data_IF_236762158242
#
_entry.id   IF_236762158242
#
_cell.length_a   1.000
_cell.length_b   1.000
_cell.length_c   1.000
_cell.angle_alpha   90.00
_cell.angle_beta   90.00
_cell.angle_gamma   90.00
#
_symmetry.space_group_name_H-M   'P 1'
#
loop_
_entity.id
_entity.type
_entity.pdbx_description
1 polymer ?
#
# COMPACT_ATOMS: atom_id res chain seq x y z
N UNK A 1 -1.90 -8.97 -3.99
CA UNK A 1 -3.19 -8.74 -3.22
C UNK A 1 -3.36 -7.05 -3.20
N UNK A 2 -4.66 -7.03 -3.41
CA UNK A 2 -5.43 -5.61 -3.35
C UNK A 2 -6.09 -5.63 -1.89
N UNK A 3 -5.58 -4.54 -1.05
CA UNK A 3 -6.44 -4.40 -0.15
C UNK A 3 -6.83 -2.70 -0.02
N UNK A 4 -7.88 -2.77 -0.02
CA UNK A 4 -8.89 -1.37 0.06
C UNK A 4 -8.85 -0.84 1.33
N UNK A 5 -8.74 -0.04 1.92
CA UNK A 5 -9.05 0.74 2.97
C UNK A 5 -9.82 1.86 3.18
N UNK A 6 -10.28 2.04 3.58
CA UNK A 6 -11.93 2.84 4.25
C UNK A 6 -11.87 3.33 5.72
N UNK A 7 -11.46 4.58 6.02
CA UNK A 7 -11.63 4.64 7.40
C UNK A 7 -12.56 5.69 8.23
N UNK A 8 -12.86 5.85 8.81
CA UNK A 8 -14.24 6.44 9.36
C UNK A 8 -12.90 8.26 10.06
N UNK A 9 -12.11 7.92 10.55
CA UNK A 9 -11.27 9.19 10.94
C UNK A 9 -9.74 8.79 10.65
N UNK A 10 -9.25 9.99 10.61
CA UNK A 10 -7.73 10.20 10.13
C UNK A 10 -6.66 9.02 10.72
N UNK A 11 -6.76 9.15 12.46
CA UNK A 11 -6.07 8.59 12.83
C UNK A 11 -6.23 7.02 12.75
N UNK A 12 -7.59 6.34 12.41
CA UNK A 12 -7.54 4.83 11.96
C UNK A 12 -7.15 4.67 10.68
N UNK A 13 -7.24 5.71 9.71
CA UNK A 13 -6.59 5.83 8.40
C UNK A 13 -5.38 5.56 8.50
N UNK A 14 -4.15 5.93 8.83
CA UNK A 14 -2.80 6.15 9.12
C UNK A 14 -2.63 4.76 9.74
N UNK A 15 -3.11 4.16 10.59
CA UNK A 15 -2.83 2.72 11.51
C UNK A 15 -3.29 1.75 10.40
N UNK A 16 -4.53 1.57 9.66
CA UNK A 16 -4.68 0.38 8.74
C UNK A 16 -3.66 0.81 7.50
N UNK A 17 -3.53 1.33 6.80
CA UNK A 17 -2.52 1.99 6.19
C UNK A 17 -1.17 1.08 6.28
N UNK A 18 -0.37 1.72 7.62
CA UNK A 18 0.81 1.53 8.11
C UNK A 18 0.43 -0.33 8.25
N UNK A 19 -0.65 -0.80 8.67
CA UNK A 19 -0.88 -2.10 8.71
C UNK A 19 -0.77 -2.83 7.59
N UNK A 20 -0.95 -2.64 6.25
CA UNK A 20 -1.48 -3.40 5.26
C UNK A 20 -0.07 -2.53 4.51
N UNK A 21 0.79 -2.19 4.37
CA UNK A 21 2.34 -1.47 4.46
C UNK A 21 3.42 -2.83 4.95
N UNK A 22 3.04 -3.09 6.22
CA UNK A 22 3.23 -3.83 7.00
C UNK A 22 3.41 -5.09 6.61
N UNK A 23 2.34 -5.58 6.10
CA UNK A 23 1.62 -6.91 5.28
C UNK A 23 2.49 -7.01 3.90
N UNK A 24 2.32 -6.03 3.21
CA UNK A 24 3.12 -6.01 1.91
C UNK A 24 4.18 -6.32 2.12
N UNK A 25 5.40 -5.68 3.00
CA UNK A 25 6.41 -5.59 3.38
C UNK A 25 6.77 -7.13 3.26
N UNK A 26 6.33 -7.93 4.48
CA UNK A 26 6.48 -9.20 4.61
C UNK A 26 6.32 -10.15 3.12
N UNK A 27 5.19 -9.85 2.30
CA UNK A 27 5.25 -10.17 1.26
C UNK A 27 6.04 -9.94 -0.07
N UNK A 28 5.99 -9.03 -0.14
CA UNK A 28 7.89 -8.28 -0.86
C UNK A 28 9.24 -8.82 -0.94
N UNK A 29 9.24 -8.82 0.94
CA UNK A 29 10.64 -9.76 0.99
C UNK A 29 10.60 -11.50 0.63
N UNK A 30 9.51 -12.05 0.89
CA UNK A 30 9.32 -13.26 0.33
C UNK A 30 9.25 -13.42 -1.15
N UNK A 31 8.52 -12.83 -1.84
CA UNK A 31 8.83 -12.63 -3.42
C UNK A 31 10.16 -11.91 -4.15
N UNK A 32 10.89 -11.17 -3.19
CA UNK A 32 12.13 -10.53 -3.55
C UNK A 32 12.37 -10.61 -5.01
N UNK A 33 11.28 -9.59 -5.51
CA UNK A 33 10.87 -8.85 -7.29
C UNK A 33 10.07 -8.10 -7.13
N UNK A 34 9.20 -7.54 -6.38
CA UNK A 34 8.47 -6.34 -6.63
C UNK A 34 8.36 -5.97 -4.98
N UNK A 35 8.24 -4.35 -5.88
CA UNK A 35 8.61 -3.43 -4.47
C UNK A 35 6.81 -3.02 -4.31
N UNK A 36 6.52 -2.07 -3.58
CA UNK A 36 4.69 -1.36 -2.88
C UNK A 36 4.60 -0.69 -4.07
N UNK A 37 3.33 -0.87 -4.06
CA UNK A 37 2.49 0.51 -5.13
C UNK A 37 1.51 0.59 -3.85
N UNK A 38 1.59 2.38 -3.40
CA UNK A 38 0.55 2.29 -2.54
C UNK A 38 -0.14 3.50 -3.63
N UNK A 39 -1.46 3.87 -3.79
CA UNK A 39 -2.38 4.08 -4.09
C UNK A 39 -3.27 4.61 -3.70
N UNK A 40 -3.05 6.49 -3.11
CA UNK A 40 -4.71 7.05 -3.00
C UNK A 40 -5.62 7.14 -3.74
N UNK A 41 -6.71 6.82 -3.92
CA UNK A 41 -7.98 6.20 -4.70
C UNK A 41 -8.90 7.66 -4.09
N UNK A 42 -8.72 8.01 -2.99
CA UNK A 42 -10.00 9.14 -2.70
C UNK A 42 -9.48 10.15 -1.28
N UNK A 43 -9.70 10.96 -0.94
CA UNK A 43 -9.98 11.37 0.49
C UNK A 43 -9.13 10.60 1.54
N UNK A 44 -9.78 9.58 1.86
CA UNK A 44 -10.12 8.69 3.12
C UNK A 44 -9.58 7.01 2.09
N UNK A 45 -9.16 7.06 1.36
CA UNK A 45 -9.32 5.32 0.70
C UNK A 45 -7.72 5.64 -0.44
N UNK A 46 -7.12 4.11 -0.06
CA UNK A 46 -5.72 3.83 -0.31
C UNK A 46 -5.81 2.63 -0.80
N UNK A 47 -5.01 2.43 -1.51
CA UNK A 47 -4.90 0.68 -2.24
C UNK A 47 -3.38 0.15 -2.07
N UNK A 48 -3.17 -0.55 -1.13
CA UNK A 48 -1.64 -1.28 -1.29
C UNK A 48 -1.50 -2.86 -1.82
N UNK A 49 -0.36 -2.72 -2.56
CA UNK A 49 -0.16 -4.18 -3.56
C UNK A 49 1.75 -4.19 -3.74
N UNK A 50 1.88 -5.48 -4.32
CA UNK A 50 3.02 -5.85 -4.76
C UNK A 50 2.82 -5.47 -6.13
N UNK A 51 3.39 -4.48 -7.02
CA UNK A 51 3.72 -4.00 -8.35
C UNK A 51 4.98 -4.07 -9.12
N UNK A 52 4.83 -5.05 -10.19
CA UNK A 52 5.93 -5.08 -10.91
C UNK A 52 6.67 -3.96 -11.52
N UNK A 53 5.82 -2.40 -11.54
CA UNK A 53 6.33 -1.61 -11.87
C UNK A 53 6.86 -0.55 -10.67
N UNK A 54 7.48 -1.10 -9.11
CA UNK A 54 8.08 -0.90 -8.40
C UNK A 54 8.94 -1.92 -8.16
N UNK A 55 10.33 -1.43 -8.43
CA UNK A 55 11.68 -2.41 -7.87
C UNK A 55 11.61 -2.83 -6.56
N UNK A 56 11.97 -4.04 -6.26
CA UNK A 56 12.03 -5.08 -5.05
C UNK A 56 12.91 -3.45 -4.08
N UNK A 57 12.77 -3.71 -2.95
CA UNK A 57 13.34 -2.84 -2.00
C UNK A 57 12.67 -0.90 -1.96
N UNK A 58 11.72 -0.81 -2.82
CA UNK A 58 11.25 0.25 -3.27
C UNK A 58 9.47 0.22 -2.50
N UNK A 59 9.25 1.51 -1.55
CA UNK A 59 7.50 1.75 -2.26
C UNK A 59 7.37 2.94 -2.56
N UNK A 60 6.38 3.14 -3.56
CA UNK A 60 5.84 3.87 -4.64
C UNK A 60 4.34 4.73 -4.01
N UNK A 61 4.72 6.32 -3.85
CA UNK A 61 3.22 6.34 -4.17
C UNK A 61 2.70 6.99 -5.41
N UNK A 62 1.58 6.93 -5.63
CA UNK A 62 0.89 7.43 -6.80
C UNK A 62 -0.47 7.75 -6.26
N UNK A 63 -0.92 8.97 -6.89
CA UNK A 63 -2.27 9.63 -6.90
C UNK A 63 -3.27 9.27 -7.96
N UNK A 64 -4.69 8.60 -7.91
CA UNK A 64 -5.67 8.55 -8.92
C UNK A 64 -6.48 9.80 -8.56
N UNK A 65 -6.47 10.71 -9.66
CA UNK A 65 -7.68 12.05 -9.47
C UNK A 65 -8.27 11.33 -10.51
#
# INVERSE_FOLDING_TARGET
MLATITATNRTAMDEELNAAVHAATKRAIRDGRRGILVTRVDFASFTVELSPDVPYGFTYEKQRF
#
